data_IF_773630923500
#
_entry.id   IF_773630923500
#
_cell.length_a   1.000
_cell.length_b   1.000
_cell.length_c   1.000
_cell.angle_alpha   90.00
_cell.angle_beta   90.00
_cell.angle_gamma   90.00
#
_symmetry.space_group_name_H-M   'P 1'
#
loop_
_entity.id
_entity.type
_entity.pdbx_description
1 polymer ?
#
# COMPACT_ATOMS: atom_id res chain seq x y z
N UNK A 1 -11.11 12.69 -19.29
CA UNK A 1 -9.49 13.04 -18.25
C UNK A 1 -10.04 14.20 -17.51
N UNK A 2 -10.28 14.32 -15.95
CA UNK A 2 -11.11 15.66 -15.33
C UNK A 2 -9.27 16.32 -14.83
N UNK A 3 -9.58 17.40 -15.01
CA UNK A 3 -8.43 18.20 -14.09
C UNK A 3 -8.49 17.56 -12.43
N UNK A 4 -7.38 17.15 -12.04
CA UNK A 4 -7.44 16.90 -10.34
C UNK A 4 -7.37 18.21 -9.81
N UNK A 5 -8.49 18.27 -8.42
CA UNK A 5 -8.07 19.54 -7.91
C UNK A 5 -7.30 19.08 -6.93
N UNK A 6 -6.25 20.07 -6.40
CA UNK A 6 -5.07 19.49 -5.42
C UNK A 6 -6.22 19.82 -4.27
N UNK A 7 -6.94 21.19 -3.83
CA UNK A 7 -7.40 20.97 -2.46
C UNK A 7 -7.94 19.78 -2.23
N UNK A 8 -8.81 19.21 -2.74
CA UNK A 8 -9.57 18.35 -2.76
C UNK A 8 -8.81 16.87 -2.01
N UNK A 9 -7.78 16.37 -2.74
CA UNK A 9 -6.87 15.52 -2.33
C UNK A 9 -6.41 15.69 -1.05
N UNK A 10 -5.41 17.35 -0.86
CA UNK A 10 -5.58 17.62 0.37
C UNK A 10 -6.07 17.64 1.42
N UNK A 11 -7.14 17.66 1.40
CA UNK A 11 -8.32 17.52 2.85
C UNK A 11 -8.86 15.81 2.58
N UNK A 12 -8.47 15.21 1.59
CA UNK A 12 -8.84 13.64 1.80
C UNK A 12 -7.51 13.36 2.58
N UNK A 13 -6.65 13.40 2.58
CA UNK A 13 -5.49 12.70 2.91
C UNK A 13 -4.76 13.68 4.54
N UNK A 14 -5.60 14.80 4.95
CA UNK A 14 -5.54 15.70 6.04
C UNK A 14 -6.58 14.80 6.74
N UNK A 15 -7.69 14.29 6.06
CA UNK A 15 -8.84 13.62 6.94
C UNK A 15 -8.71 12.46 7.64
N UNK A 16 -7.70 11.40 6.30
CA UNK A 16 -6.81 10.46 6.63
C UNK A 16 -5.54 10.12 7.59
N UNK A 17 -5.00 11.48 7.75
CA UNK A 17 -3.93 11.25 8.64
C UNK A 17 -4.39 11.82 10.23
N UNK A 18 -6.18 11.92 10.37
CA UNK A 18 -6.74 12.42 11.72
C UNK A 18 -7.30 10.91 12.05
N UNK A 19 -7.32 10.40 10.87
CA UNK A 19 -8.58 8.93 11.30
C UNK A 19 -7.25 8.11 11.64
N UNK A 20 -6.15 8.05 11.06
CA UNK A 20 -4.95 7.12 11.08
C UNK A 20 -4.60 7.62 12.69
N UNK A 21 -4.54 8.58 13.19
CA UNK A 21 -4.20 9.11 14.74
C UNK A 21 -5.22 8.87 15.39
N UNK A 22 -6.43 9.10 15.09
CA UNK A 22 -7.95 8.32 16.41
C UNK A 22 -7.50 6.95 16.60
N UNK A 23 -7.53 6.02 15.28
CA UNK A 23 -7.19 4.45 14.96
C UNK A 23 -5.81 4.07 15.80
N UNK A 24 -4.48 4.80 15.76
CA UNK A 24 -3.25 4.41 16.71
C UNK A 24 -3.88 5.12 18.44
N UNK A 25 -4.25 5.48 18.64
CA UNK A 25 -4.86 5.97 19.97
C UNK A 25 -5.81 4.72 20.33
N UNK A 26 -6.68 4.90 19.87
CA UNK A 26 -7.81 2.97 20.21
C UNK A 26 -6.88 1.81 19.83
N UNK A 27 -5.58 1.80 18.98
CA UNK A 27 -5.37 0.69 19.63
C UNK A 27 -4.18 0.62 21.03
N UNK A 28 -3.89 1.55 20.97
CA UNK A 28 -3.18 1.74 22.71
C UNK A 28 -3.72 1.84 23.61
N UNK A 29 -5.40 2.28 23.56
CA UNK A 29 -6.02 2.22 24.55
C UNK A 29 -6.84 0.82 24.80
N UNK A 30 -7.03 -0.18 24.10
CA UNK A 30 -7.60 -1.41 23.51
C UNK A 30 -6.79 -2.87 24.17
N UNK A 31 -5.08 -2.27 24.14
CA UNK A 31 -3.72 -2.94 24.28
C UNK A 31 -3.84 -3.17 25.45
N UNK A 32 -3.59 -5.02 25.63
CA UNK A 32 -3.31 -5.45 26.98
C UNK A 32 -2.05 -6.70 26.79
N UNK A 33 -1.48 -6.73 27.52
CA UNK A 33 -0.09 -7.79 28.04
C UNK A 33 -0.39 -8.91 27.23
N UNK A 34 -1.30 -10.07 27.54
CA UNK A 34 -1.33 -11.30 26.76
C UNK A 34 -1.73 -10.63 24.96
N UNK A 35 -1.83 -9.97 24.18
CA UNK A 35 -1.89 -9.15 23.07
C UNK A 35 -0.24 -8.96 22.75
N UNK A 36 0.09 -8.09 23.90
CA UNK A 36 1.76 -7.76 23.21
C UNK A 36 2.56 -9.32 23.62
N UNK A 37 2.45 -9.93 24.22
CA UNK A 37 3.17 -10.85 24.58
C UNK A 37 3.07 -12.01 22.91
N UNK A 38 1.94 -11.89 22.76
CA UNK A 38 1.93 -12.37 21.18
C UNK A 38 2.62 -12.22 20.06
N UNK A 39 3.56 -10.94 19.82
CA UNK A 39 4.56 -9.66 19.61
C UNK A 39 5.98 -10.15 19.83
N UNK A 40 6.45 -11.11 21.15
CA UNK A 40 7.25 -11.31 21.48
C UNK A 40 8.24 -11.97 20.73
N UNK A 41 10.05 -10.91 20.31
CA UNK A 41 10.41 -11.58 19.52
C UNK A 41 11.94 -12.14 20.54
N UNK A 42 11.87 -13.32 20.75
CA UNK A 42 12.49 -14.10 21.27
C UNK A 42 13.52 -13.90 21.38
N UNK A 43 14.57 -12.89 21.81
CA UNK A 43 15.75 -12.46 21.89
C UNK A 43 17.11 -13.17 21.71
N UNK A 44 18.32 -13.52 20.98
CA UNK A 44 19.21 -15.05 21.05
C UNK A 44 19.22 -15.00 22.99
N UNK A 45 19.62 -16.20 23.69
CA UNK A 45 19.22 -16.35 25.10
C UNK A 45 20.99 -16.06 25.81
N UNK A 46 21.44 -14.46 24.85
CA UNK A 46 23.04 -14.08 25.43
C UNK A 46 22.81 -12.97 26.03
N UNK A 47 21.85 -12.43 25.76
CA UNK A 47 21.28 -10.43 26.76
C UNK A 47 20.42 -10.96 27.42
N UNK A 48 20.74 -10.65 29.03
CA UNK A 48 19.95 -10.09 29.70
C UNK A 48 19.24 -9.92 29.99
N UNK A 49 17.69 -10.16 28.79
CA UNK A 49 16.80 -8.84 29.26
C UNK A 49 15.73 -8.94 30.39
N UNK A 50 15.86 -7.34 30.88
CA UNK A 50 15.10 -7.24 32.44
C UNK A 50 13.68 -7.62 31.28
N UNK A 51 12.33 -7.28 32.05
CA UNK A 51 11.18 -7.88 32.09
C UNK A 51 10.35 -6.36 31.39
N UNK A 52 11.24 -5.43 31.38
CA UNK A 52 10.77 -4.13 31.06
C UNK A 52 11.75 -4.03 29.38
N UNK A 53 12.26 -4.60 29.25
CA UNK A 53 12.92 -4.26 27.69
C UNK A 53 12.57 -5.66 26.93
N UNK A 54 11.79 -6.35 27.28
CA UNK A 54 10.62 -7.80 26.65
C UNK A 54 9.56 -7.18 26.34
N UNK A 55 8.53 -6.27 27.07
CA UNK A 55 7.61 -5.00 26.78
C UNK A 55 7.56 -4.59 26.16
N UNK A 56 9.00 -3.73 25.74
CA UNK A 56 9.27 -2.59 24.88
C UNK A 56 9.40 -2.89 24.08
N UNK A 57 10.06 -4.15 23.27
CA UNK A 57 10.56 -4.91 22.22
C UNK A 57 9.05 -5.30 21.62
N UNK A 58 8.20 -5.88 22.17
CA UNK A 58 6.99 -6.32 21.90
C UNK A 58 6.19 -5.17 21.71
N UNK A 59 5.66 -4.11 22.28
CA UNK A 59 5.34 -3.08 22.23
C UNK A 59 5.73 -2.30 20.65
N UNK A 60 7.24 -2.22 20.53
CA UNK A 60 7.49 -1.73 19.24
C UNK A 60 7.19 -2.52 18.17
N UNK A 61 7.30 -3.74 18.30
CA UNK A 61 6.83 -4.79 17.61
C UNK A 61 5.61 -4.58 17.06
N UNK A 62 4.98 -4.83 17.80
CA UNK A 62 3.12 -4.36 17.77
C UNK A 62 2.74 -3.33 17.19
N UNK A 63 3.68 -1.93 17.29
CA UNK A 63 3.58 -0.77 16.89
C UNK A 63 3.64 -0.38 15.77
N UNK A 64 4.31 -0.97 15.18
CA UNK A 64 5.63 -1.11 13.82
C UNK A 64 4.70 -2.15 13.01
N UNK A 65 4.02 -3.21 13.13
CA UNK A 65 3.14 -4.31 12.59
C UNK A 65 1.68 -3.68 12.30
N UNK A 66 0.91 -2.64 13.62
CA UNK A 66 -0.16 -2.34 13.13
C UNK A 66 -0.25 -0.93 12.59
N UNK A 67 0.68 -0.08 12.41
CA UNK A 67 0.72 1.33 12.05
C UNK A 67 1.12 0.98 10.25
N UNK A 68 1.58 -0.07 9.98
CA UNK A 68 2.09 0.35 8.60
C UNK A 68 0.57 -0.41 7.89
N UNK A 69 0.17 -1.59 8.75
CA UNK A 69 -1.68 -1.87 7.98
C UNK A 69 -2.61 -1.00 7.70
N UNK A 70 -2.22 0.03 8.97
CA UNK A 70 -3.33 1.34 9.13
C UNK A 70 -2.43 2.11 7.69
N UNK A 71 -1.90 2.52 7.59
CA UNK A 71 -0.71 3.22 6.47
C UNK A 71 -1.08 2.46 5.43
N UNK A 72 -0.78 1.30 4.97
CA UNK A 72 -0.94 0.30 3.82
C UNK A 72 -2.64 0.39 3.56
N UNK A 73 -3.24 0.86 4.23
CA UNK A 73 -5.04 0.73 4.07
C UNK A 73 -5.22 1.77 3.54
N UNK A 74 -4.36 2.95 3.95
CA UNK A 74 -4.70 4.64 3.57
C UNK A 74 -4.78 5.06 2.39
N UNK A 75 -3.09 4.53 1.88
CA UNK A 75 -2.80 4.93 1.12
C UNK A 75 -2.97 4.16 -0.29
N UNK A 76 -3.56 3.08 -0.16
CA UNK A 76 -4.63 2.13 -0.91
C UNK A 76 -5.93 3.03 -1.10
N UNK A 77 -6.85 3.37 -0.16
CA UNK A 77 -8.01 4.01 -0.29
C UNK A 77 -7.66 5.38 -0.89
N UNK A 78 -6.70 6.45 -0.70
CA UNK A 78 -6.00 7.59 -1.48
C UNK A 78 -5.99 7.50 -2.70
N UNK A 79 -4.59 6.18 -3.05
CA UNK A 79 -4.78 6.10 -4.61
C UNK A 79 -5.85 5.86 -5.78
N UNK A 80 -6.90 4.98 -4.78
CA UNK A 80 -8.75 5.12 -5.28
C UNK A 80 -9.18 6.26 -5.26
N UNK A 81 -8.73 6.90 -4.65
CA UNK A 81 -10.08 8.44 -4.64
C UNK A 81 -8.99 9.61 -5.43
N UNK A 82 -7.77 9.61 -5.76
CA UNK A 82 -7.00 9.96 -6.77
C UNK A 82 -7.57 9.53 -8.54
N UNK A 83 -7.00 8.15 -8.60
CA UNK A 83 -7.62 7.59 -9.58
C UNK A 83 -8.91 7.96 -9.42
N UNK A 84 -10.25 7.63 -9.05
CA UNK A 84 -11.64 8.26 -8.99
C UNK A 84 -11.91 9.42 -10.00
N UNK A 85 -10.87 10.17 -9.26
CA UNK A 85 -10.97 11.72 -9.89
C UNK A 85 -10.27 11.94 -11.10
N UNK A 86 -9.39 11.85 -11.00
CA UNK A 86 -8.39 11.77 -12.76
C UNK A 86 -9.41 11.06 -14.05
N UNK A 87 -9.51 9.68 -13.45
CA UNK A 87 -9.39 8.73 -14.73
C UNK A 87 -11.13 7.86 -14.85
N UNK A 88 -12.09 8.18 -13.85
CA UNK A 88 -13.57 7.82 -12.84
C UNK A 88 -13.11 6.44 -12.64
N UNK A 89 -11.80 6.35 -12.20
CA UNK A 89 -10.91 4.64 -11.78
C UNK A 89 -12.01 4.17 -10.54
N UNK A 90 -11.89 3.11 -10.24
CA UNK A 90 -12.80 2.28 -9.39
C UNK A 90 -12.18 1.00 -8.38
N UNK A 91 -12.58 0.65 -7.36
CA UNK A 91 -12.04 -0.32 -6.79
C UNK A 91 -11.88 -1.85 -7.76
N UNK A 92 -11.14 -2.24 -7.38
CA UNK A 92 -11.42 -3.48 -8.41
C UNK A 92 -12.28 -4.42 -7.89
N UNK A 93 -13.12 -5.55 -8.62
CA UNK A 93 -13.56 -6.70 -8.01
C UNK A 93 -12.42 -7.67 -8.28
N UNK A 94 -11.61 -7.79 -8.92
CA UNK A 94 -10.55 -9.24 -9.01
C UNK A 94 -9.61 -8.89 -7.67
N UNK A 95 -9.62 -10.13 -7.15
CA UNK A 95 -8.77 -11.01 -6.17
C UNK A 95 -7.03 -10.54 -6.34
N UNK A 96 -6.81 -9.75 -5.52
CA UNK A 96 -4.97 -9.39 -5.71
C UNK A 96 -4.81 -8.08 -6.08
N UNK A 97 -5.88 -7.31 -6.49
CA UNK A 97 -5.73 -5.66 -7.35
C UNK A 97 -6.69 -5.05 -6.43
N UNK A 98 -5.88 -3.95 -6.38
CA UNK A 98 -7.18 -2.42 -5.16
C UNK A 98 -7.76 -2.10 -6.05
N UNK A 99 -7.34 -1.06 -7.54
CA UNK A 99 -7.63 -0.46 -8.40
C UNK A 99 -7.80 -0.55 -9.46
N UNK A 100 -8.72 -0.47 -10.38
CA UNK A 100 -8.96 -0.38 -11.88
C UNK A 100 -9.40 1.13 -12.61
N UNK A 101 -8.76 1.54 -13.69
CA UNK A 101 -8.87 2.43 -14.05
C UNK A 101 -8.46 2.45 -16.16
N UNK A 102 -9.23 3.31 -17.06
CA UNK A 102 -8.84 3.65 -18.31
C UNK A 102 -8.30 5.08 -18.38
N UNK A 103 -7.08 4.65 -18.93
CA UNK A 103 -6.46 5.72 -19.32
C UNK A 103 -5.58 5.45 -20.48
N UNK A 104 -4.09 5.54 -21.24
CA UNK A 104 -4.30 5.18 -22.62
C UNK A 104 -4.56 3.85 -22.82
N UNK A 105 -4.54 2.77 -21.76
CA UNK A 105 -4.76 1.40 -21.86
C UNK A 105 -5.51 1.14 -20.31
N UNK A 106 -6.22 0.05 -20.66
CA UNK A 106 -6.84 -0.38 -19.72
C UNK A 106 -6.01 -0.70 -18.22
N UNK A 107 -5.80 -0.15 -17.05
CA UNK A 107 -4.91 -0.29 -16.56
C UNK A 107 -5.62 -1.16 -14.90
N UNK A 108 -4.98 -2.74 -14.57
CA UNK A 108 -5.23 -2.37 -12.74
C UNK A 108 -3.98 -2.87 -12.51
N UNK A 109 -4.50 -2.39 -11.07
CA UNK A 109 -3.27 -2.24 -10.12
C UNK A 109 -3.19 -2.63 -8.59
N UNK A 110 -2.43 -2.96 -8.72
CA UNK A 110 -2.19 -3.74 -7.58
C UNK A 110 -1.44 -2.62 -6.14
N UNK A 111 -1.64 -2.03 -5.37
CA UNK A 111 -0.95 -0.78 -4.06
C UNK A 111 -0.18 -1.13 -3.26
N UNK A 112 0.96 -0.74 -3.22
CA UNK A 112 1.83 -1.16 -1.71
C UNK A 112 2.19 0.18 -1.56
N UNK A 113 2.08 -0.04 -0.29
CA UNK A 113 3.00 1.45 0.70
C UNK A 113 4.55 1.54 0.14
N UNK A 114 5.26 0.61 0.09
CA UNK A 114 7.13 0.57 -0.03
C UNK A 114 8.03 -0.47 0.78
N UNK A 115 7.72 -1.28 0.24
CA UNK A 115 8.83 -3.15 0.69
C UNK A 115 9.00 -2.74 2.28
N UNK A 116 7.33 -3.32 2.30
CA UNK A 116 7.18 -4.28 3.20
C UNK A 116 8.05 -5.36 4.01
N UNK A 117 8.50 -5.70 5.17
CA UNK A 117 9.34 -6.44 5.48
C UNK A 117 10.22 -7.65 3.96
N UNK A 118 10.73 -7.99 4.34
CA UNK A 118 11.52 -8.74 3.12
C UNK A 118 10.79 -10.29 3.08
N UNK A 119 9.98 -10.72 4.16
CA UNK A 119 9.61 -12.25 4.00
C UNK A 119 8.28 -12.12 3.31
N UNK A 120 7.54 -10.94 2.86
CA UNK A 120 6.33 -10.29 2.04
C UNK A 120 6.32 -10.77 1.23
N UNK A 121 7.91 -10.14 0.20
CA UNK A 121 7.98 -10.09 -1.08
C UNK A 121 7.34 -11.03 -2.24
N UNK A 122 7.95 -12.70 -1.62
CA UNK A 122 8.12 -13.61 -2.28
C UNK A 122 6.09 -13.80 -2.52
N UNK A 123 5.90 -14.15 -1.48
CA UNK A 123 4.13 -14.05 -1.43
C UNK A 123 3.89 -13.43 -2.26
N UNK A 124 3.79 -11.73 -1.92
CA UNK A 124 3.21 -10.94 -2.97
C UNK A 124 3.58 -11.38 -4.83
N UNK A 125 4.84 -11.34 -4.91
CA UNK A 125 5.40 -11.71 -6.36
C UNK A 125 4.24 -12.65 -6.83
N UNK A 126 3.98 -13.58 -6.28
CA UNK A 126 4.00 -15.22 -6.55
C UNK A 126 1.99 -14.54 -6.80
N UNK A 127 1.55 -14.35 -6.12
CA UNK A 127 -0.32 -13.55 -5.82
C UNK A 127 -0.41 -12.60 -6.89
N UNK A 128 0.66 -11.92 -7.28
CA UNK A 128 0.63 -10.74 -8.39
C UNK A 128 0.75 -11.78 -9.88
N UNK A 129 1.54 -12.74 -9.53
CA UNK A 129 1.71 -13.53 -10.79
C UNK A 129 0.69 -14.28 -11.35
N UNK A 130 -0.02 -15.02 -10.27
CA UNK A 130 -1.01 -15.43 -10.46
C UNK A 130 -2.42 -14.81 -10.66
N UNK A 131 -2.45 -13.24 -9.88
CA UNK A 131 -3.24 -12.45 -10.39
C UNK A 131 -3.44 -12.16 -12.13
N UNK A 132 -2.22 -11.80 -12.24
CA UNK A 132 -2.11 -11.46 -13.57
C UNK A 132 -2.66 -12.62 -15.16
N UNK A 133 -1.82 -13.84 -14.61
CA UNK A 133 -2.65 -14.76 -15.15
C UNK A 133 -4.11 -14.94 -15.51
N UNK A 134 -4.96 -15.02 -14.14
CA UNK A 134 -6.36 -15.05 -14.25
C UNK A 134 -6.67 -13.64 -15.18
N UNK A 135 -6.44 -12.52 -14.90
CA UNK A 135 -6.75 -11.32 -15.74
C UNK A 135 -6.45 -11.59 -16.90
N UNK A 136 -5.60 -12.20 -17.49
CA UNK A 136 -5.37 -12.11 -18.73
C UNK A 136 -6.32 -13.30 -19.63
N UNK A 137 -6.35 -14.34 -18.70
CA UNK A 137 -7.50 -15.34 -19.26
C UNK A 137 -8.95 -15.33 -18.77
N UNK A 138 -9.57 -14.27 -18.16
CA UNK A 138 -10.51 -13.71 -18.12
C UNK A 138 -11.15 -12.45 -19.40
N UNK A 139 -10.37 -11.68 -19.52
CA UNK A 139 -9.93 -10.58 -20.41
C UNK A 139 -8.99 -10.48 -21.70
N UNK A 140 -9.63 -12.02 -22.08
CA UNK A 140 -8.80 -12.05 -23.70
C UNK A 140 -8.79 -10.85 -24.63
N UNK A 141 -9.30 -10.23 -24.95
CA UNK A 141 -9.34 -9.44 -25.57
C UNK A 141 -9.94 -8.16 -25.41
N UNK A 142 -9.75 -7.42 -24.21
CA UNK A 142 -9.04 -6.18 -23.92
C UNK A 142 -7.32 -6.14 -23.26
N UNK A 143 -7.14 -5.24 -24.06
CA UNK A 143 -5.17 -5.09 -23.31
C UNK A 143 -4.90 -4.41 -22.29
N UNK A 144 -5.19 -5.17 -21.01
CA UNK A 144 -5.07 -4.71 -19.75
C UNK A 144 -4.05 -4.60 -19.45
N UNK A 145 -3.23 -3.77 -18.99
CA UNK A 145 -1.74 -3.75 -18.28
C UNK A 145 -1.97 -3.87 -17.21
N UNK A 146 -1.41 -5.26 -16.45
CA UNK A 146 -0.90 -5.30 -15.18
C UNK A 146 -0.47 -4.53 -14.39
N UNK A 147 -0.11 -3.75 -13.45
CA UNK A 147 0.91 -2.96 -12.77
C UNK A 147 0.76 -3.07 -11.21
N UNK A 148 1.93 -3.22 -10.85
CA UNK A 148 2.22 -3.29 -9.50
C UNK A 148 2.92 -1.67 -8.84
N UNK A 149 1.95 -0.97 -8.39
CA UNK A 149 2.56 0.15 -8.47
C UNK A 149 2.46 0.64 -6.28
N UNK A 150 3.68 1.19 -6.25
CA UNK A 150 4.31 1.25 -5.08
C UNK A 150 4.54 2.96 -4.67
N UNK A 151 4.15 2.95 -3.47
CA UNK A 151 3.33 4.64 -3.35
C UNK A 151 4.74 5.33 -3.11
N UNK A 152 5.91 4.36 -2.01
CA UNK A 152 6.91 5.15 -1.93
C UNK A 152 8.15 4.47 -2.13
N UNK A 153 9.37 5.55 -2.25
CA UNK A 153 10.81 4.91 -2.26
C UNK A 153 11.30 5.32 -3.87
N UNK A 154 12.22 4.71 -4.25
CA UNK A 154 13.65 5.32 -5.13
C UNK A 154 13.87 4.22 -5.83
N UNK A 155 13.14 2.92 -6.42
CA UNK A 155 13.81 1.94 -6.80
C UNK A 155 13.64 2.34 -8.51
N UNK A 156 14.21 1.53 -9.03
CA UNK A 156 13.48 1.75 -10.78
C UNK A 156 12.44 1.38 -10.90
N UNK A 157 11.41 2.25 -11.67
CA UNK A 157 10.45 1.31 -12.61
C UNK A 157 11.30 0.46 -13.54
N UNK A 158 9.98 -0.35 -13.73
CA UNK A 158 10.84 -1.75 -14.36
C UNK A 158 9.60 -2.39 -15.18
N UNK A 159 9.40 -3.36 -16.23
CA UNK A 159 8.90 -4.20 -16.48
C UNK A 159 9.34 -5.59 -15.91
N UNK A 160 8.58 -6.46 -15.41
CA UNK A 160 8.94 -7.85 -14.76
C UNK A 160 8.93 -8.43 -15.31
N UNK A 161 9.78 -9.92 -16.13
CA UNK A 161 9.48 -10.82 -16.19
C UNK A 161 8.26 -11.48 -16.46
N UNK A 162 7.78 -11.68 -15.24
CA UNK A 162 6.48 -12.21 -14.85
C UNK A 162 5.06 -11.50 -15.72
N UNK A 163 5.18 -10.12 -16.48
CA UNK A 163 4.42 -9.85 -17.05
C UNK A 163 3.67 -8.95 -16.51
N UNK A 164 3.77 -8.05 -15.61
CA UNK A 164 3.71 -6.66 -15.18
C UNK A 164 4.23 -5.72 -14.91
N UNK A 165 3.93 -4.55 -15.21
CA UNK A 165 4.96 -2.89 -15.11
C UNK A 165 4.67 -3.03 -13.46
N UNK A 166 5.90 -2.65 -12.72
CA UNK A 166 6.40 -2.25 -11.15
C UNK A 166 6.98 -1.02 -11.51
N UNK A 167 5.53 0.08 -10.72
CA UNK A 167 6.09 1.64 -11.12
C UNK A 167 6.11 2.05 -9.81
N UNK A 168 6.79 3.13 -8.82
CA UNK A 168 7.44 2.83 -7.80
C UNK A 168 7.69 5.00 -7.79
N UNK A 169 6.91 5.22 -6.40
CA UNK A 169 6.91 6.50 -5.41
C UNK A 169 6.37 7.56 -6.76
N UNK A 170 7.16 8.78 -7.32
CA UNK A 170 6.74 9.57 -7.35
C UNK A 170 5.85 9.24 -9.37
N UNK A 171 6.11 8.02 -9.92
CA UNK A 171 5.82 7.68 -11.08
C UNK A 171 4.59 7.13 -11.09
N UNK A 172 4.30 6.57 -9.42
CA UNK A 172 3.40 5.76 -9.65
C UNK A 172 1.68 6.58 -9.44
N UNK A 173 2.50 7.59 -8.60
CA UNK A 173 1.10 8.85 -8.35
C UNK A 173 1.46 9.88 -9.57
N UNK A 174 2.08 10.08 -10.57
CA UNK A 174 1.59 10.16 -11.60
C UNK A 174 0.90 9.27 -13.10
N UNK A 175 0.99 8.41 -12.88
CA UNK A 175 0.21 7.13 -13.94
C UNK A 175 -0.60 7.56 -12.96
N UNK A 176 -1.24 7.71 -12.03
CA UNK A 176 -2.79 7.53 -11.41
C UNK A 176 -3.53 9.02 -11.19
N UNK A 177 -3.05 9.75 -11.70
CA UNK A 177 -2.81 11.21 -11.74
C UNK A 177 -3.16 11.89 -13.01
N UNK A 178 -1.64 11.88 -13.86
CA UNK A 178 -0.65 13.03 -14.75
C UNK A 178 -0.68 13.52 -14.48
N UNK A 179 -0.17 13.97 -13.14
CA UNK A 179 0.30 14.62 -12.07
C UNK A 179 1.52 14.52 -11.52
N UNK A 180 2.71 15.37 -11.92
CA UNK A 180 3.71 14.88 -11.60
C UNK A 180 4.23 15.51 -10.15
N UNK A 181 3.83 16.58 -10.03
CA UNK A 181 3.45 17.65 -8.56
C UNK A 181 3.12 16.66 -7.35
N UNK A 182 1.99 15.72 -7.60
CA UNK A 182 1.28 14.90 -6.92
C UNK A 182 2.12 14.07 -5.58
N UNK A 183 3.13 14.16 -6.07
CA UNK A 183 3.56 12.91 -5.11
C UNK A 183 4.49 14.13 -4.01
N UNK A 184 4.48 15.07 -4.03
CA UNK A 184 4.98 16.27 -3.12
C UNK A 184 3.96 16.62 -2.03
N UNK A 185 2.62 16.76 -2.90
CA UNK A 185 0.99 17.45 -2.52
C UNK A 185 1.07 16.80 -1.57
N UNK A 186 0.86 15.67 -1.61
CA UNK A 186 -0.01 14.28 -0.58
C UNK A 186 1.07 14.45 0.60
N UNK A 187 2.32 14.96 0.51
CA UNK A 187 3.03 14.94 1.99
C UNK A 187 2.56 16.29 3.21
#
# INVERSE_FOLDING_TARGET
MNALNLDMVQEYASKGTMDFCHQRMKLLQEITLSRLLGFCLFRPAHTISLAGDVVEGSLDAFLCSSEEKLFEAFLKDLAVFVAARSFNGCRSTTPGFDLEFQGKDAYIVSVISGLACSSQHKKLAQDLGDAVIRVKQARTGLNVQPVLGICYGKTRTNYVKAGYLKIVGQNFWYLISENEELYTDII
#
